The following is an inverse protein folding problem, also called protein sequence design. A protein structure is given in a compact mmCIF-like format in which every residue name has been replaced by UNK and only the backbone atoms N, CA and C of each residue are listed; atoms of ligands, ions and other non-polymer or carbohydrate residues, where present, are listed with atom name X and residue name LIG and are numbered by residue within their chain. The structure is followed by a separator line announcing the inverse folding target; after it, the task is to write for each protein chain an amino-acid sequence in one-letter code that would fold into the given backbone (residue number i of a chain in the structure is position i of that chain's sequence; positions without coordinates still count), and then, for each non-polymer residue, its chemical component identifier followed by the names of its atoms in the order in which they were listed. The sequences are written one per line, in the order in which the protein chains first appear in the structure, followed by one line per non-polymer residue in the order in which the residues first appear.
data_IF_777622720609
#
_entry.id   IF_777622720609
#
_cell.length_a   1.000
_cell.length_b   1.000
_cell.length_c   1.000
_cell.angle_alpha   90.00
_cell.angle_beta   90.00
_cell.angle_gamma   90.00
#
_symmetry.space_group_name_H-M   'P 1'
#
loop_
_entity.id
_entity.type
_entity.pdbx_description
1 polymer ?
#
# COMPACT_ATOMS: atom_id res chain seq x y z
N UNK A 1 9.33 -22.77 6.09
CA UNK A 1 8.18 -22.64 5.09
C UNK A 1 9.06 -22.76 4.18
N UNK A 2 9.23 -23.87 2.39
CA UNK A 2 9.79 -23.74 1.85
C UNK A 2 8.87 -22.60 0.61
N UNK A 3 9.44 -21.08 1.14
CA UNK A 3 9.53 -20.05 0.29
C UNK A 3 9.77 -20.25 -1.35
N UNK A 4 10.83 -21.33 -1.65
CA UNK A 4 10.78 -21.39 -3.31
C UNK A 4 10.55 -21.93 -4.27
N UNK A 5 8.78 -22.02 -3.73
CA UNK A 5 7.82 -22.62 -4.81
C UNK A 5 6.62 -21.79 -4.86
N UNK A 6 6.64 -20.34 -4.21
CA UNK A 6 5.92 -19.44 -4.32
C UNK A 6 7.02 -18.55 -5.16
N UNK A 7 5.82 -17.85 -6.15
CA UNK A 7 6.30 -16.53 -7.16
C UNK A 7 5.17 -15.79 -6.90
N UNK A 8 5.76 -14.82 -6.30
CA UNK A 8 5.17 -13.30 -6.96
C UNK A 8 5.36 -12.41 -8.43
N UNK A 9 4.21 -11.95 -8.93
CA UNK A 9 3.95 -11.62 -10.02
C UNK A 9 3.83 -9.86 -10.24
N UNK A 10 4.72 -9.13 -10.45
CA UNK A 10 4.82 -7.60 -10.33
C UNK A 10 4.46 -7.06 -8.84
N UNK A 11 5.03 -7.56 -7.81
CA UNK A 11 4.90 -6.88 -7.01
C UNK A 11 5.26 -5.26 -7.25
N UNK A 12 4.49 -4.47 -6.08
CA UNK A 12 4.05 -3.40 -6.56
C UNK A 12 5.04 -2.17 -5.56
N UNK A 13 5.67 -2.97 -4.56
CA UNK A 13 6.50 -2.47 -3.34
C UNK A 13 7.71 -3.45 -4.03
N UNK A 14 8.56 -1.81 -3.76
CA UNK A 14 9.99 -1.58 -4.12
C UNK A 14 10.67 -3.19 -3.35
N UNK A 15 11.97 -3.73 -4.09
CA UNK A 15 12.43 -5.35 -4.18
C UNK A 15 13.27 -5.27 -3.22
N UNK A 16 13.57 -4.15 -2.31
CA UNK A 16 14.23 -3.59 -1.15
C UNK A 16 13.42 -4.94 0.12
N UNK A 17 11.76 -5.00 -0.41
CA UNK A 17 10.92 -5.08 0.93
C UNK A 17 10.92 -7.46 0.61
N UNK A 18 11.44 -7.59 -0.26
CA UNK A 18 10.90 -9.22 -0.28
C UNK A 18 12.01 -10.11 -1.16
N UNK A 19 13.51 -9.08 -1.60
CA UNK A 19 14.53 -9.97 -1.80
C UNK A 19 14.99 -10.72 -0.94
N UNK A 20 14.40 -11.36 0.33
CA UNK A 20 15.46 -11.93 1.18
C UNK A 20 13.88 -13.56 1.23
N UNK A 21 12.51 -13.32 0.68
CA UNK A 21 11.87 -14.10 0.86
C UNK A 21 10.98 -14.73 -0.03
N UNK A 22 11.06 -14.28 -1.00
CA UNK A 22 10.12 -14.65 -2.07
C UNK A 22 10.74 -14.42 -3.75
N UNK A 23 10.29 -15.38 -4.45
CA UNK A 23 10.71 -15.47 -6.03
C UNK A 23 9.83 -14.52 -7.08
N UNK A 24 10.58 -13.20 -6.74
CA UNK A 24 9.81 -12.57 -7.98
C UNK A 24 9.54 -12.08 -9.23
N UNK A 25 8.68 -12.17 -10.09
CA UNK A 25 8.25 -12.39 -11.60
C UNK A 25 8.35 -11.19 -12.07
N UNK A 26 9.20 -10.17 -12.97
CA UNK A 26 8.34 -9.30 -13.76
C UNK A 26 7.99 -9.68 -14.93
N UNK A 27 7.11 -9.05 -15.42
CA UNK A 27 6.14 -9.19 -16.52
C UNK A 27 6.94 -7.82 -17.23
N UNK A 28 7.25 -6.76 -17.27
CA UNK A 28 7.17 -5.56 -17.38
C UNK A 28 8.36 -5.31 -17.14
N UNK A 29 9.62 -4.64 -18.12
CA UNK A 29 10.84 -3.81 -17.42
C UNK A 29 10.27 -2.45 -16.85
N UNK A 30 10.83 -2.16 -15.45
CA UNK A 30 10.53 -1.00 -15.27
C UNK A 30 10.87 0.36 -15.85
N UNK A 31 10.09 1.18 -16.40
CA UNK A 31 10.34 2.31 -17.54
C UNK A 31 11.31 3.52 -16.69
N UNK A 32 12.42 2.98 -17.27
CA UNK A 32 13.37 4.58 -16.89
C UNK A 32 12.58 6.08 -16.53
N UNK A 33 13.09 6.35 -14.91
CA UNK A 33 12.28 7.84 -14.72
C UNK A 33 12.50 8.63 -15.60
N UNK A 34 13.24 9.39 -16.98
CA UNK A 34 13.01 9.69 -18.35
C UNK A 34 11.79 8.77 -19.11
N UNK A 35 11.48 8.01 -19.48
CA UNK A 35 10.45 7.42 -19.86
C UNK A 35 8.75 7.31 -19.41
N UNK A 36 9.01 7.27 -17.86
CA UNK A 36 7.92 7.67 -16.91
C UNK A 36 7.49 9.46 -17.19
N UNK A 37 8.61 9.91 -17.31
CA UNK A 37 8.53 11.30 -17.30
C UNK A 37 7.84 11.42 -19.13
N UNK A 38 8.43 10.93 -19.72
CA UNK A 38 8.02 11.39 -21.12
C UNK A 38 6.19 10.35 -21.17
N UNK A 39 6.06 9.69 -21.02
CA UNK A 39 4.32 8.88 -21.06
C UNK A 39 3.95 9.89 -20.49
N UNK A 40 4.11 11.17 -19.72
CA UNK A 40 3.00 12.26 -18.92
C UNK A 40 2.95 13.03 -20.33
N UNK A 41 3.41 13.44 -21.16
CA UNK A 41 3.03 14.04 -22.43
C UNK A 41 2.02 13.43 -23.45
N UNK A 42 0.99 14.25 -23.53
CA UNK A 42 -0.68 13.65 -24.09
C UNK A 42 0.51 13.06 -25.47
N UNK A 43 1.32 13.33 -26.85
CA UNK A 43 2.52 12.96 -27.34
C UNK A 43 2.96 11.86 -27.36
N UNK A 44 3.23 11.38 -26.33
CA UNK A 44 4.13 10.27 -25.89
C UNK A 44 3.34 9.09 -24.89
N UNK A 45 2.21 9.32 -24.49
CA UNK A 45 1.56 8.29 -23.87
C UNK A 45 0.60 7.40 -24.80
N UNK A 46 0.64 7.58 -26.41
CA UNK A 46 0.26 6.88 -27.18
C UNK A 46 1.76 5.84 -27.27
N UNK A 47 2.64 6.47 -27.72
CA UNK A 47 3.91 5.67 -28.14
C UNK A 47 4.55 4.74 -27.12
N UNK A 48 3.98 5.39 -25.60
CA UNK A 48 5.33 4.79 -24.70
C UNK A 48 4.11 3.49 -23.79
N UNK A 49 2.91 3.33 -24.44
CA UNK A 49 1.94 2.55 -23.85
C UNK A 49 2.86 0.95 -24.36
N UNK A 50 3.20 0.79 -25.11
CA UNK A 50 3.99 -0.36 -25.39
C UNK A 50 5.09 -0.78 -24.61
N UNK A 51 5.17 -0.99 -23.44
CA UNK A 51 5.98 -1.57 -22.67
C UNK A 51 5.99 -3.11 -23.15
N UNK A 52 8.05 -2.86 -23.40
CA UNK A 52 8.01 -4.70 -24.09
C UNK A 52 7.79 -5.72 -22.76
N UNK A 53 6.50 -6.63 -23.00
CA UNK A 53 7.07 -7.57 -21.78
C UNK A 53 8.25 -8.32 -22.24
N UNK A 54 8.82 -8.84 -20.66
CA UNK A 54 9.95 -9.55 -20.90
C UNK A 54 9.80 -10.93 -21.19
N UNK A 55 10.33 -11.25 -22.13
CA UNK A 55 9.94 -12.93 -23.02
C UNK A 55 10.29 -14.26 -21.91
N UNK A 56 9.98 -14.76 -22.30
CA UNK A 56 9.89 -15.89 -20.97
C UNK A 56 9.41 -15.65 -19.92
N UNK A 57 8.91 -14.97 -19.29
CA UNK A 57 8.63 -14.70 -17.73
C UNK A 57 7.56 -15.61 -17.27
N UNK A 58 6.78 -16.29 -17.91
CA UNK A 58 5.86 -17.34 -17.69
C UNK A 58 6.83 -18.66 -17.45
N UNK A 59 7.96 -18.67 -18.06
CA UNK A 59 8.86 -20.19 -17.23
C UNK A 59 8.70 -20.13 -15.99
N UNK A 60 8.87 -19.53 -15.68
CA UNK A 60 8.55 -19.65 -13.78
C UNK A 60 7.45 -20.21 -12.97
N UNK A 61 6.12 -19.61 -13.73
CA UNK A 61 4.75 -20.21 -13.70
C UNK A 61 4.17 -21.51 -13.80
N UNK A 62 5.66 -22.53 -14.14
CA UNK A 62 5.50 -24.09 -14.55
C UNK A 62 5.76 -24.72 -13.66
N UNK A 63 6.89 -23.86 -12.73
CA UNK A 63 7.28 -24.75 -11.26
C UNK A 63 6.85 -24.39 -10.18
N UNK A 64 5.96 -23.29 -10.14
CA UNK A 64 5.29 -22.60 -9.32
C UNK A 64 4.56 -23.57 -8.82
N UNK A 65 4.29 -23.47 -7.49
CA UNK A 65 3.38 -24.49 -6.31
C UNK A 65 1.95 -22.93 -6.00
N UNK A 66 2.74 -22.05 -6.19
CA UNK A 66 1.81 -20.86 -5.85
C UNK A 66 2.16 -19.66 -6.53
N UNK A 67 1.20 -19.15 -7.23
CA UNK A 67 1.49 -17.68 -7.98
C UNK A 67 0.32 -16.86 -7.14
N UNK A 68 1.16 -15.61 -6.92
CA UNK A 68 0.54 -14.38 -6.78
C UNK A 68 0.62 -13.41 -7.58
N UNK A 69 -0.75 -12.70 -7.85
CA UNK A 69 -0.39 -11.65 -8.46
C UNK A 69 -1.05 -10.49 -8.25
N UNK A 70 -0.96 -9.15 -8.56
CA UNK A 70 -1.96 -7.78 -7.96
C UNK A 70 -2.34 -7.20 -9.01
N UNK A 71 -3.35 -6.51 -8.65
CA UNK A 71 -4.13 -5.47 -9.27
C UNK A 71 -3.60 -4.14 -9.55
N UNK A 72 -2.28 -4.08 -10.35
CA UNK A 72 -1.14 -2.59 -9.95
C UNK A 72 -1.11 -2.23 -11.63
N UNK A 73 -1.88 -2.97 -12.51
CA UNK A 73 -1.91 -2.68 -13.81
C UNK A 73 -3.43 -2.81 -15.01
N UNK A 74 -3.85 -2.03 -15.35
CA UNK A 74 -4.46 -2.13 -16.45
C UNK A 74 -4.80 -3.42 -17.32
N UNK A 75 -5.32 -4.13 -17.30
CA UNK A 75 -5.19 -5.67 -18.37
C UNK A 75 -4.70 -6.22 -17.13
N UNK A 76 -4.46 -6.40 -16.16
CA UNK A 76 -4.19 -7.80 -15.08
C UNK A 76 -4.82 -9.09 -15.39
N UNK A 77 -6.14 -9.02 -15.94
CA UNK A 77 -7.03 -10.45 -16.19
C UNK A 77 -6.37 -10.90 -17.46
N UNK A 78 -5.77 -10.22 -18.58
CA UNK A 78 -4.76 -10.79 -19.37
C UNK A 78 -3.47 -11.36 -19.15
N UNK A 79 -3.04 -10.89 -18.21
CA UNK A 79 -2.01 -11.81 -17.83
C UNK A 79 -2.29 -13.04 -16.49
N UNK A 80 -3.16 -13.02 -15.95
CA UNK A 80 -3.76 -14.07 -15.57
C UNK A 80 -4.02 -15.07 -16.38
N UNK A 81 -4.92 -15.01 -17.52
CA UNK A 81 -5.02 -16.08 -18.36
C UNK A 81 -3.76 -16.70 -19.06
N UNK A 82 -2.85 -15.88 -19.02
CA UNK A 82 -1.62 -16.02 -19.60
C UNK A 82 -0.64 -17.45 -18.64
N UNK A 83 -0.95 -16.40 -17.09
CA UNK A 83 -0.33 -17.54 -15.80
C UNK A 83 -1.40 -18.99 -15.89
N UNK A 84 -2.48 -19.15 -16.11
CA UNK A 84 -3.32 -20.20 -16.00
C UNK A 84 -3.10 -20.77 -17.14
N UNK A 85 -2.29 -20.72 -18.35
CA UNK A 85 -2.71 -21.85 -19.65
C UNK A 85 -0.84 -22.53 -19.33
N UNK A 86 0.06 -21.22 -18.40
CA UNK A 86 1.28 -21.79 -18.34
C UNK A 86 1.83 -22.64 -16.91
N UNK A 87 0.78 -22.00 -15.63
CA UNK A 87 0.64 -22.64 -14.89
C UNK A 87 0.32 -24.28 -14.70
N UNK A 88 0.87 -24.92 -13.93
CA UNK A 88 0.20 -26.49 -13.31
C UNK A 88 -0.90 -26.55 -13.22
N UNK A 89 -2.02 -27.64 -13.33
CA UNK A 89 -3.07 -27.73 -12.83
C UNK A 89 -3.42 -27.37 -11.26
N UNK A 90 -2.20 -28.03 -10.50
CA UNK A 90 -2.10 -28.18 -9.47
C UNK A 90 -1.86 -26.74 -8.22
N UNK A 91 -0.90 -25.96 -9.21
CA UNK A 91 -0.84 -24.59 -8.84
C UNK A 91 -1.71 -23.78 -7.66
N UNK A 92 -2.15 -23.14 -7.39
CA UNK A 92 -2.69 -22.40 -6.68
C UNK A 92 -2.65 -21.03 -7.41
N UNK A 93 -3.81 -20.49 -7.74
CA UNK A 93 -3.20 -19.07 -8.23
C UNK A 93 -4.43 -18.14 -7.80
N UNK A 94 -3.38 -17.08 -7.27
CA UNK A 94 -3.99 -16.14 -6.78
C UNK A 94 -4.05 -14.65 -7.07
N UNK A 95 -5.01 -13.89 -6.79
CA UNK A 95 -5.22 -12.42 -7.45
C UNK A 95 -5.48 -11.69 -5.89
N UNK A 96 -4.50 -10.63 -5.66
CA UNK A 96 -4.43 -10.10 -4.99
C UNK A 96 -4.71 -8.68 -5.33
N UNK A 97 -6.22 -8.23 -4.77
CA UNK A 97 -6.85 -6.62 -4.89
C UNK A 97 -6.08 -5.55 -4.05
N UNK A 98 -5.47 -4.75 -4.34
CA UNK A 98 -5.04 -3.60 -3.59
C UNK A 98 -5.36 -2.19 -4.33
N UNK A 99 -6.53 -2.39 -4.99
CA UNK A 99 -7.70 -1.44 -5.35
C UNK A 99 -9.03 -1.63 -4.82
N UNK A 100 -9.73 -0.76 -4.20
CA UNK A 100 -11.14 -1.00 -4.27
C UNK A 100 -12.16 -2.14 -5.71
N UNK A 101 -12.51 -2.43 -5.39
CA UNK A 101 -13.48 -3.49 -6.77
C UNK A 101 -14.25 -2.19 -7.71
N UNK A 102 -14.50 -1.45 -6.78
CA UNK A 102 -15.04 -0.80 -7.87
C UNK A 102 -14.28 0.58 -8.82
N UNK A 103 -13.34 0.10 -8.76
CA UNK A 103 -12.45 0.81 -9.79
C UNK A 103 -11.88 -0.28 -11.16
N UNK A 104 -11.83 -1.58 -11.10
CA UNK A 104 -11.83 -2.16 -11.75
C UNK A 104 -13.11 -3.56 -11.36
N UNK A 105 -13.51 -4.26 -12.38
CA UNK A 105 -14.29 -5.57 -11.76
C UNK A 105 -13.92 -6.56 -13.19
N UNK A 106 -12.54 -6.47 -13.47
CA UNK A 106 -11.80 -7.57 -14.63
C UNK A 106 -11.72 -9.22 -14.09
N UNK A 107 -11.38 -8.81 -12.54
CA UNK A 107 -11.48 -9.76 -12.13
C UNK A 107 -12.58 -11.32 -12.24
N UNK A 108 -13.90 -10.61 -12.31
CA UNK A 108 -14.98 -11.34 -13.24
C UNK A 108 -14.29 -11.81 -14.24
N UNK A 109 -13.74 -11.75 -15.04
CA UNK A 109 -13.20 -12.18 -16.35
C UNK A 109 -12.95 -13.91 -16.06
N UNK A 110 -11.61 -14.02 -14.98
CA UNK A 110 -11.08 -15.37 -14.90
C UNK A 110 -12.36 -16.30 -14.20
N UNK A 111 -11.18 -17.62 -14.73
CA UNK A 111 -11.64 -19.21 -14.18
C UNK A 111 -11.71 -18.66 -12.66
N UNK A 112 -13.09 -20.13 -11.90
CA UNK A 112 -13.36 -20.74 -10.91
C UNK A 112 -11.66 -20.95 -10.47
N UNK A 113 -10.40 -21.11 -11.23
CA UNK A 113 -9.34 -21.39 -10.63
C UNK A 113 -8.95 -20.60 -9.52
N UNK A 114 -9.02 -19.40 -10.08
CA UNK A 114 -8.56 -17.89 -9.46
C UNK A 114 -8.97 -17.87 -7.91
N UNK A 115 -8.32 -17.72 -6.78
CA UNK A 115 -8.83 -17.40 -5.64
C UNK A 115 -8.30 -15.71 -5.67
N UNK A 116 -9.74 -15.12 -5.72
CA UNK A 116 -9.78 -13.16 -5.20
C UNK A 116 -9.52 -13.61 -4.15
N UNK A 117 -8.66 -12.13 -3.74
CA UNK A 117 -8.58 -11.79 -2.39
C UNK A 117 -8.57 -10.24 -2.48
N UNK A 118 -9.21 -9.57 -1.11
CA UNK A 118 -9.42 -8.04 -1.75
C UNK A 118 -8.57 -7.63 0.37
N UNK A 119 -8.43 -6.20 0.40
CA UNK A 119 -7.87 -5.52 1.26
C UNK A 119 -8.70 -4.87 2.39
N UNK A 120 -9.94 -4.99 1.37
CA UNK A 120 -11.49 -4.40 1.84
C UNK A 120 -12.26 -5.57 2.18
N UNK A 121 -12.47 -5.05 3.89
CA UNK A 121 -13.38 -6.12 4.29
C UNK A 121 -14.75 -6.22 3.77
N UNK A 122 -15.46 -4.92 3.50
CA UNK A 122 -16.60 -4.60 2.78
C UNK A 122 -16.87 -4.90 1.40
N UNK A 123 -15.70 -4.86 0.65
CA UNK A 123 -15.36 -5.70 -0.87
C UNK A 123 -15.40 -7.19 -0.73
N UNK A 124 -15.02 -7.83 0.56
CA UNK A 124 -14.92 -9.22 0.63
C UNK A 124 -16.59 -9.68 0.89
N UNK A 125 -17.16 -9.16 1.96
CA UNK A 125 -18.35 -9.47 2.04
C UNK A 125 -19.49 -9.17 0.86
N UNK A 126 -19.20 -7.85 -0.10
CA UNK A 126 -20.25 -8.07 -0.73
C UNK A 126 -20.18 -8.36 -2.12
N UNK A 127 -18.67 -8.95 -2.65
CA UNK A 127 -18.55 -9.72 -3.78
C UNK A 127 -18.01 -11.16 -3.50
N UNK A 128 -18.15 -11.50 -2.34
CA UNK A 128 -17.72 -12.51 -1.69
C UNK A 128 -16.50 -12.92 -1.96
N UNK A 129 -15.52 -12.17 -2.20
CA UNK A 129 -14.22 -12.57 -2.23
C UNK A 129 -13.53 -12.56 -0.59
N UNK A 130 -11.99 -13.58 -0.66
CA UNK A 130 -11.68 -13.82 0.25
C UNK A 130 -10.74 -12.38 0.93
N UNK A 131 -11.04 -12.16 1.89
CA UNK A 131 -10.31 -11.05 3.08
C UNK A 131 -8.73 -11.22 3.09
N UNK A 132 -8.11 -10.87 2.91
CA UNK A 132 -6.99 -10.42 3.52
C UNK A 132 -6.16 -8.88 3.59
N UNK A 133 -6.09 -8.30 5.17
CA UNK A 133 -5.80 -6.97 5.40
C UNK A 133 -4.26 -6.53 4.80
N UNK A 134 -4.35 -5.39 4.69
CA UNK A 134 -2.75 -4.75 4.37
C UNK A 134 -1.94 -5.28 5.15
N UNK A 135 -0.18 -5.19 4.88
CA UNK A 135 0.53 -5.63 5.82
C UNK A 135 1.83 -4.63 5.82
N UNK A 136 2.53 -4.89 6.55
CA UNK A 136 4.15 -4.11 6.58
C UNK A 136 5.01 -4.88 6.54
N UNK A 137 6.15 -4.71 6.10
CA UNK A 137 7.74 -5.54 5.98
C UNK A 137 8.44 -5.21 7.28
N UNK A 138 8.62 -6.21 8.07
CA UNK A 138 9.63 -6.09 9.54
C UNK A 138 10.43 -5.62 8.97
N UNK A 139 11.50 -5.58 7.83
CA UNK A 139 12.57 -5.54 7.01
C UNK A 139 13.06 -3.87 7.17
N UNK A 140 11.98 -3.38 7.00
CA UNK A 140 11.86 -1.84 6.97
C UNK A 140 12.65 -1.22 8.22
N UNK A 141 12.57 -1.79 9.05
CA UNK A 141 13.32 -1.25 10.61
C UNK A 141 14.52 -1.90 10.16
N UNK A 142 15.35 -2.30 9.94
CA UNK A 142 16.58 -3.17 9.95
C UNK A 142 17.25 -1.36 8.66
N UNK A 143 16.71 -1.35 7.20
CA UNK A 143 16.91 -0.34 6.63
C UNK A 143 16.80 1.47 6.87
N UNK A 144 16.06 1.20 8.22
CA UNK A 144 15.65 2.60 8.36
C UNK A 144 16.15 3.02 10.25
N UNK A 145 16.85 2.12 10.25
CA UNK A 145 17.47 2.24 11.83
C UNK A 145 19.09 3.62 11.81
N UNK A 146 19.21 4.30 10.12
CA UNK A 146 20.71 4.71 10.25
C UNK A 146 20.99 6.04 11.25
N UNK A 147 19.54 6.78 11.67
CA UNK A 147 19.81 7.95 12.50
C UNK A 147 19.28 7.65 13.56
N UNK A 148 19.89 7.91 14.86
CA UNK A 148 19.33 8.45 16.34
C UNK A 148 18.43 9.76 16.04
N UNK A 149 17.03 9.46 16.17
CA UNK A 149 16.44 10.76 16.13
C UNK A 149 15.99 11.35 17.32
N UNK A 150 17.06 12.44 17.35
CA UNK A 150 16.93 13.22 18.95
C UNK A 150 15.55 14.13 18.89
N UNK A 151 15.33 14.47 17.88
CA UNK A 151 13.74 15.11 17.94
C UNK A 151 13.14 15.15 16.31
N UNK A 152 11.60 14.95 16.44
CA UNK A 152 10.96 14.68 15.38
C UNK A 152 10.98 16.37 14.09
N UNK A 153 11.48 15.83 12.76
CA UNK A 153 11.23 17.37 11.94
C UNK A 153 9.91 17.28 11.83
N UNK A 154 8.69 17.06 12.13
CA UNK A 154 7.49 17.39 12.02
C UNK A 154 6.42 16.74 13.23
N UNK A 155 5.32 17.25 13.13
CA UNK A 155 4.76 16.70 14.15
C UNK A 155 3.46 16.11 13.32
N UNK A 156 3.20 16.30 12.39
CA UNK A 156 1.98 15.41 11.53
C UNK A 156 2.75 15.39 9.96
N UNK A 157 2.83 14.31 9.41
CA UNK A 157 3.57 14.04 7.73
C UNK A 157 2.26 13.66 6.90
N UNK A 158 2.00 14.05 5.74
CA UNK A 158 1.47 13.48 4.77
C UNK A 158 2.00 13.42 3.61
N UNK A 159 2.38 11.94 2.95
CA UNK A 159 3.35 12.13 1.43
C UNK A 159 1.79 10.93 0.84
N UNK A 160 1.86 11.83 -0.21
CA UNK A 160 0.84 11.09 -1.34
C UNK A 160 0.18 11.63 -2.65
N UNK A 161 -0.13 10.67 -3.37
CA UNK A 161 -0.82 11.44 -4.95
C UNK A 161 -1.68 11.79 -4.66
N UNK A 162 -2.02 13.33 -5.12
CA UNK A 162 -3.38 14.11 -5.33
C UNK A 162 -4.77 13.35 -5.39
N UNK A 163 -5.08 12.17 -6.01
CA UNK A 163 -6.60 11.61 -6.08
C UNK A 163 -7.35 12.06 -5.80
N UNK A 164 -7.97 13.53 -6.10
CA UNK A 164 -8.69 14.20 -5.51
C UNK A 164 -8.83 14.80 -4.38
N UNK A 165 -7.83 14.74 -3.31
CA UNK A 165 -7.73 15.61 -2.33
C UNK A 165 -6.95 16.57 -1.67
N UNK A 166 -6.46 17.36 -2.78
CA UNK A 166 -5.50 17.96 -2.58
C UNK A 166 -6.43 19.52 -1.65
N UNK A 167 -7.23 19.74 -2.28
CA UNK A 167 -7.97 20.87 -1.79
C UNK A 167 -8.09 20.57 0.06
N UNK A 168 -8.55 19.56 0.24
CA UNK A 168 -8.81 19.33 1.68
C UNK A 168 -7.49 19.10 2.56
N UNK A 169 -6.17 18.61 2.00
CA UNK A 169 -4.89 18.39 2.64
C UNK A 169 -4.04 19.95 2.83
N UNK A 170 -4.99 21.06 1.80
CA UNK A 170 -4.12 21.79 1.85
C UNK A 170 -5.26 22.93 3.08
N UNK A 171 -6.05 22.66 3.01
CA UNK A 171 -7.15 23.61 3.93
C UNK A 171 -6.59 23.06 5.50
N UNK A 172 -6.63 21.78 5.53
CA UNK A 172 -6.35 21.15 6.73
C UNK A 172 -4.99 21.46 7.64
N UNK A 173 -3.37 21.34 6.61
CA UNK A 173 -2.69 22.73 6.86
C UNK A 173 -2.79 23.90 7.04
N UNK A 174 -3.14 24.32 6.93
CA UNK A 174 -3.71 26.23 7.11
C UNK A 174 -4.36 25.85 8.28
N UNK A 175 -5.86 25.37 8.51
CA UNK A 175 -5.84 25.53 10.06
C UNK A 175 -4.98 24.57 11.16
N UNK A 176 -4.20 23.69 10.79
CA UNK A 176 -3.19 23.28 11.76
C UNK A 176 -1.90 24.11 12.01
N UNK A 177 -2.07 25.13 11.23
CA UNK A 177 -1.14 26.04 11.54
C UNK A 177 -1.11 26.82 12.00
N UNK A 178 -2.48 27.64 12.50
CA UNK A 178 -3.05 28.31 13.61
C UNK A 178 -3.13 27.92 14.95
N UNK A 179 -2.69 26.50 14.84
CA UNK A 179 -2.86 25.44 16.53
C UNK A 179 -1.23 25.09 16.64
N UNK A 180 -0.13 26.00 16.22
CA UNK A 180 0.98 25.67 15.92
C UNK A 180 1.77 24.29 15.22
N UNK A 181 0.91 23.60 14.65
CA UNK A 181 1.50 22.36 14.29
C UNK A 181 2.72 22.34 13.04
N UNK A 182 3.33 21.77 13.29
CA UNK A 182 4.19 21.50 12.02
C UNK A 182 4.08 20.57 11.07
N UNK A 183 3.52 21.14 10.11
CA UNK A 183 2.87 20.19 8.76
C UNK A 183 4.08 19.82 7.95
N UNK A 184 4.23 18.75 7.77
CA UNK A 184 5.11 18.28 6.52
C UNK A 184 4.21 17.68 5.52
N UNK A 185 3.05 18.44 4.60
CA UNK A 185 2.32 17.97 3.58
C UNK A 185 3.19 17.73 2.22
N UNK A 186 3.16 16.93 1.45
CA UNK A 186 3.79 16.62 0.56
C UNK A 186 2.91 16.12 -0.45
N UNK A 187 1.77 16.45 -1.49
CA UNK A 187 1.19 16.37 -2.58
C UNK A 187 2.27 16.07 -3.61
N UNK A 188 2.03 14.44 -3.98
CA UNK A 188 3.24 13.92 -5.06
C UNK A 188 2.55 13.99 -6.38
N UNK A 189 3.57 14.65 -7.60
CA UNK A 189 3.09 14.62 -8.64
C UNK A 189 4.64 14.77 -9.62
N UNK A 190 4.91 14.57 -9.87
CA UNK A 190 6.04 14.63 -10.51
C UNK A 190 5.92 15.56 -11.37
N UNK A 191 5.12 15.42 -12.62
CA UNK A 191 5.09 16.88 -13.33
C UNK A 191 4.61 17.91 -13.08
N UNK A 192 3.83 18.11 -12.40
CA UNK A 192 3.07 19.29 -11.72
C UNK A 192 4.12 20.00 -10.96
N UNK A 193 5.06 19.37 -9.95
CA UNK A 193 5.99 19.65 -9.17
C UNK A 193 6.62 20.44 -9.92
N UNK A 194 7.38 20.43 -11.31
CA UNK A 194 8.03 21.54 -12.10
C UNK A 194 7.51 22.29 -12.50
N UNK A 195 5.89 23.09 -12.32
CA UNK A 195 5.62 24.17 -12.17
C UNK A 195 4.53 24.66 -11.08
N UNK A 196 5.23 23.67 -10.11
CA UNK A 196 4.18 24.11 -9.07
C UNK A 196 4.26 23.64 -7.37
N UNK A 197 4.77 24.81 -6.88
CA UNK A 197 5.44 24.38 -5.32
C UNK A 197 4.22 23.78 -4.72
N UNK A 198 2.87 23.16 -4.88
CA UNK A 198 1.90 22.34 -4.28
C UNK A 198 2.09 21.19 -4.62
N UNK A 199 2.73 20.90 -5.41
CA UNK A 199 3.49 19.38 -5.77
C UNK A 199 4.68 18.95 -5.10
N UNK A 200 4.91 17.87 -4.69
CA UNK A 200 6.36 17.56 -4.49
C UNK A 200 7.00 16.24 -5.81
N UNK A 201 7.50 16.12 -5.66
CA UNK A 201 8.58 14.93 -6.14
C UNK A 201 8.36 13.63 -5.55
N UNK A 202 8.33 12.17 -6.22
CA UNK A 202 8.45 11.38 -5.53
C UNK A 202 9.35 10.88 -5.07
N UNK A 203 9.25 10.70 -3.65
CA UNK A 203 10.38 9.85 -3.28
C UNK A 203 10.49 8.08 -3.38
N UNK A 204 11.54 7.70 -3.57
CA UNK A 204 11.48 6.20 -3.46
C UNK A 204 11.09 5.85 -1.89
N UNK A 205 10.99 4.51 -1.78
CA UNK A 205 9.77 4.03 -0.62
C UNK A 205 10.49 4.33 0.56
N UNK A 206 11.68 3.40 0.64
CA UNK A 206 13.27 3.59 2.02
C UNK A 206 13.17 4.97 2.31
N UNK A 207 12.81 6.41 1.44
CA UNK A 207 13.12 7.39 1.93
C UNK A 207 11.75 7.96 3.06
N UNK A 208 10.95 7.49 2.35
CA UNK A 208 9.63 7.24 2.66
C UNK A 208 9.51 6.99 4.20
N UNK A 209 10.04 5.98 4.18
CA UNK A 209 10.25 4.92 5.47
C UNK A 209 10.78 6.38 6.30
N UNK A 210 11.92 6.48 6.23
CA UNK A 210 12.87 7.08 7.02
C UNK A 210 12.18 8.46 7.36
N UNK A 211 11.47 9.64 6.70
CA UNK A 211 10.75 10.77 6.82
C UNK A 211 9.60 10.19 8.05
N UNK A 212 8.83 8.96 7.79
CA UNK A 212 7.70 8.32 8.81
C UNK A 212 8.46 7.97 9.51
N UNK A 213 9.66 7.80 9.88
CA UNK A 213 10.38 7.21 11.35
C UNK A 213 10.49 8.46 12.01
N UNK A 214 10.90 9.63 11.11
CA UNK A 214 11.20 10.65 11.90
C UNK A 214 10.54 12.14 11.78
N UNK A 215 8.99 11.72 12.07
CA UNK A 215 7.58 12.32 12.27
C UNK A 215 7.01 11.99 13.48
N UNK A 216 6.35 12.87 14.15
CA UNK A 216 5.62 12.30 15.37
C UNK A 216 4.48 11.62 15.06
N UNK A 217 3.73 11.66 13.86
CA UNK A 217 2.25 11.67 13.96
C UNK A 217 2.59 11.11 12.22
N UNK A 218 1.60 10.43 11.20
CA UNK A 218 1.49 10.48 9.91
C UNK A 218 -0.31 10.81 9.58
N UNK A 219 -0.24 11.13 8.79
CA UNK A 219 -1.64 11.26 8.13
C UNK A 219 -1.95 10.65 7.43
N UNK A 220 -3.01 10.05 7.47
CA UNK A 220 -4.12 8.89 6.16
C UNK A 220 -5.28 9.55 5.96
N UNK A 221 -5.05 9.77 4.87
CA UNK A 221 -6.12 10.74 4.00
C UNK A 221 -6.95 9.37 3.02
N UNK A 222 -8.04 9.23 3.46
CA UNK A 222 -8.70 7.94 2.59
C UNK A 222 -9.12 8.76 1.53
N UNK A 223 -9.64 7.88 0.30
CA UNK A 223 -10.09 8.16 -1.33
C UNK A 223 -11.23 7.43 -0.36
N UNK A 224 -12.45 8.50 -1.68
CA UNK A 224 -14.04 8.08 -1.33
C UNK A 224 -14.53 6.55 -1.73
N UNK A 225 -14.83 6.37 -0.72
CA UNK A 225 -15.31 4.69 -0.82
C UNK A 225 -14.28 3.64 -0.88
N UNK A 226 -12.90 4.09 -0.08
CA UNK A 226 -11.73 3.19 0.49
C UNK A 226 -12.19 3.24 2.24
N UNK A 227 -12.24 1.97 2.47
CA UNK A 227 -12.47 1.38 3.75
C UNK A 227 -12.11 0.67 4.63
N UNK A 228 -11.17 -0.09 3.82
CA UNK A 228 -9.77 -1.00 4.16
C UNK A 228 -8.69 -0.14 4.94
N UNK A 229 -7.72 -0.90 5.59
CA UNK A 229 -6.58 -0.10 5.97
C UNK A 229 -5.52 -0.46 4.89
N UNK A 230 -5.17 0.87 5.00
CA UNK A 230 -4.01 1.72 3.95
C UNK A 230 -2.89 1.25 4.23
N UNK A 231 -1.84 1.75 3.65
CA UNK A 231 0.07 1.11 3.84
C UNK A 231 -0.14 2.10 4.94
N UNK A 232 0.00 3.38 4.84
CA UNK A 232 0.24 4.34 5.78
C UNK A 232 0.01 3.94 7.36
N UNK A 233 -1.00 3.11 7.29
CA UNK A 233 -1.78 2.65 8.66
C UNK A 233 -0.59 1.47 9.25
N UNK A 234 -0.01 0.77 8.40
CA UNK A 234 1.02 -0.57 8.15
C UNK A 234 2.47 0.39 8.37
N UNK A 235 2.49 1.78 7.83
CA UNK A 235 4.16 2.22 8.49
C UNK A 235 3.61 2.73 9.62
N UNK A 236 2.55 3.15 10.25
CA UNK A 236 2.16 3.65 11.37
C UNK A 236 2.83 3.20 12.73
N UNK A 237 2.05 1.73 12.20
CA UNK A 237 2.37 0.31 13.52
C UNK A 237 3.73 -0.15 13.42
N UNK A 238 4.41 -0.53 12.30
CA UNK A 238 5.52 -0.02 12.34
C UNK A 238 6.73 0.18 12.80
N UNK A 239 6.46 1.80 12.66
CA UNK A 239 7.18 2.59 13.07
C UNK A 239 7.00 3.27 14.77
N UNK A 240 5.91 2.73 14.76
CA UNK A 240 5.26 2.88 16.77
C UNK A 240 5.13 4.48 16.07
N UNK A 241 4.03 4.86 15.61
CA UNK A 241 3.67 6.13 15.40
C UNK A 241 2.37 6.30 15.57
N UNK A 242 1.98 7.79 15.90
CA UNK A 242 0.47 8.10 16.14
C UNK A 242 0.11 8.21 14.45
N UNK A 243 -1.02 7.67 13.98
CA UNK A 243 -2.26 7.53 12.97
C UNK A 243 -3.19 8.76 13.46
N UNK A 244 -3.31 9.87 12.81
CA UNK A 244 -4.37 10.52 12.22
C UNK A 244 -4.86 10.56 11.04
N UNK A 245 -6.43 9.73 10.92
CA UNK A 245 -6.85 8.91 9.64
C UNK A 245 -8.22 10.08 9.48
N UNK A 246 -8.74 9.92 8.07
CA UNK A 246 -10.10 10.44 7.97
C UNK A 246 -10.85 8.64 7.71
N UNK A 247 -10.11 7.64 7.81
CA UNK A 247 -10.43 6.26 7.71
C UNK A 247 -11.88 5.84 8.55
N UNK A 248 -13.33 6.49 8.33
CA UNK A 248 -14.10 5.67 9.26
C UNK A 248 -13.71 4.42 10.08
N UNK A 249 -13.52 3.55 9.05
CA UNK A 249 -13.88 1.76 9.09
C UNK A 249 -12.54 1.39 10.31
N UNK A 250 -11.69 2.41 10.91
CA UNK A 250 -10.81 1.94 11.92
C UNK A 250 -11.93 2.28 13.49
N UNK A 251 -12.81 2.89 13.46
CA UNK A 251 -13.68 2.82 14.65
C UNK A 251 -14.40 1.82 14.93
N UNK A 252 -14.67 1.09 13.79
CA UNK A 252 -15.59 -0.37 13.77
C UNK A 252 -14.38 -1.78 14.07
N UNK A 253 -13.19 -1.43 13.76
CA UNK A 253 -12.56 -2.55 13.59
C UNK A 253 -11.88 -2.88 15.07
N UNK A 254 -11.90 -4.12 15.34
CA UNK A 254 -11.38 -4.72 17.01
C UNK A 254 -10.40 -4.55 17.06
N UNK A 255 -9.46 -4.23 16.10
CA UNK A 255 -7.87 -4.27 16.33
C UNK A 255 -7.56 -2.71 16.77
N UNK A 256 -8.26 -2.10 16.52
CA UNK A 256 -8.04 -0.22 16.54
C UNK A 256 -8.78 0.29 17.05
N UNK A 257 -10.17 0.13 17.05
CA UNK A 257 -11.23 1.32 17.90
C UNK A 257 -11.03 1.57 18.83
N UNK A 258 -10.19 1.23 19.90
CA UNK A 258 -9.94 1.84 21.43
C UNK A 258 -8.21 1.67 21.33
N UNK A 259 -7.56 2.19 20.33
CA UNK A 259 -6.31 2.44 20.02
C UNK A 259 -6.32 3.59 20.21
N UNK A 260 -5.16 4.03 21.19
CA UNK A 260 -4.91 5.44 22.34
C UNK A 260 -4.30 6.16 20.80
N UNK A 261 -3.41 5.79 19.80
CA UNK A 261 -2.65 5.99 18.56
C UNK A 261 -3.52 6.63 17.82
N UNK A 262 -4.73 6.32 17.54
CA UNK A 262 -5.73 6.57 16.30
C UNK A 262 -6.32 7.58 16.44
N UNK A 263 -6.40 8.70 15.57
CA UNK A 263 -7.05 10.08 15.87
C UNK A 263 -8.16 10.11 14.46
N UNK A 264 -9.50 9.70 14.30
CA UNK A 264 -10.19 9.61 13.48
C UNK A 264 -10.44 11.05 13.09
N UNK A 265 -9.85 11.56 12.19
CA UNK A 265 -9.92 12.93 11.44
C UNK A 265 -11.59 13.32 11.32
N UNK A 266 -12.54 13.84 11.80
CA UNK A 266 -13.62 14.38 10.71
C UNK A 266 -13.35 16.62 10.92
N UNK A 267 -14.75 16.83 10.25
CA UNK A 267 -14.43 18.86 10.20
C UNK A 267 -14.56 18.86 11.43
N UNK A 268 -15.35 18.11 12.09
CA UNK A 268 -16.10 18.95 13.49
C UNK A 268 -15.23 18.25 15.11
N UNK A 269 -13.81 17.95 14.56
CA UNK A 269 -12.96 17.38 15.61
C UNK A 269 -11.10 17.77 15.45
N UNK A 270 -11.27 18.54 14.58
CA UNK A 270 -10.19 19.20 14.16
C UNK A 270 -9.47 20.09 15.56
N UNK A 271 -10.33 20.87 16.52
CA UNK A 271 -9.66 21.11 17.64
C UNK A 271 -8.45 20.28 18.73
N UNK A 272 -9.43 19.01 18.51
CA UNK A 272 -9.02 17.79 19.61
C UNK A 272 -7.14 17.25 19.26
N UNK A 273 -7.14 17.81 18.19
CA UNK A 273 -5.99 17.30 17.22
C UNK A 273 -4.74 17.36 18.33
N UNK A 274 -4.58 18.69 18.15
CA UNK A 274 -3.18 19.59 19.24
C UNK A 274 -2.99 18.43 20.70
N UNK A 275 -4.50 18.37 21.35
CA UNK A 275 -4.41 17.41 22.68
C UNK A 275 -4.15 16.34 22.12
N UNK A 276 -4.46 15.41 21.35
CA UNK A 276 -4.02 14.25 20.67
C UNK A 276 -2.58 14.22 20.48
N UNK A 277 -2.14 14.61 19.45
CA UNK A 277 -0.66 14.54 19.14
C UNK A 277 0.09 15.14 20.79
N UNK A 278 -0.44 16.00 21.71
CA UNK A 278 0.82 15.72 22.36
C UNK A 278 0.60 14.77 23.78
N UNK A 279 -0.55 14.11 23.56
CA UNK A 279 -0.18 13.06 24.40
C UNK A 279 0.95 11.99 24.02
N UNK A 280 1.79 11.05 25.31
CA UNK A 280 2.50 9.73 24.87
C UNK A 280 1.95 9.40 23.55
N UNK A 281 2.51 8.66 22.87
CA UNK A 281 2.66 7.83 22.25
C UNK A 281 2.64 6.54 23.05
N UNK A 282 1.51 5.75 22.73
CA UNK A 282 1.49 4.16 23.13
C UNK A 282 2.42 3.38 22.16
N UNK A 283 2.84 2.04 22.71
CA UNK A 283 3.40 1.17 21.83
C UNK A 283 2.43 0.33 21.17
N UNK A 284 2.30 0.26 20.47
CA UNK A 284 1.68 -0.93 19.41
C UNK A 284 1.83 -2.25 20.38
N UNK A 285 0.44 -3.04 20.06
CA UNK A 285 0.96 -4.20 20.69
C UNK A 285 1.74 -5.82 19.86
N UNK A 286 2.44 -6.49 20.33
CA UNK A 286 3.07 -7.28 19.67
C UNK A 286 2.15 -8.22 18.73
N UNK A 287 1.16 -8.92 19.51
CA UNK A 287 0.17 -9.40 18.80
C UNK A 287 -0.52 -8.28 17.94
N UNK A 288 -0.66 -7.49 17.35
CA UNK A 288 -1.34 -6.59 16.32
C UNK A 288 0.21 -6.39 15.28
N UNK A 289 1.19 -5.81 15.68
CA UNK A 289 2.19 -5.93 14.88
C UNK A 289 2.42 -7.25 13.99
N UNK A 290 2.46 -8.55 14.96
CA UNK A 290 2.53 -9.94 14.01
C UNK A 290 1.59 -9.89 13.42
N UNK A 291 0.74 -9.85 13.75
CA UNK A 291 -0.73 -10.35 12.55
C UNK A 291 -1.03 -9.65 11.35
N UNK A 292 0.06 -7.96 11.25
CA UNK A 292 -0.05 -7.17 10.08
C UNK A 292 1.32 -6.95 9.46
N UNK A 293 1.92 -8.32 9.89
CA UNK A 293 3.69 -8.76 9.19
C UNK A 293 3.34 -8.98 8.20
N UNK A 294 4.48 -9.14 7.14
CA UNK A 294 4.38 -9.51 5.55
C UNK A 294 4.29 -11.26 5.88
N UNK A 295 5.24 -11.59 7.10
CA UNK A 295 4.75 -13.23 6.92
C UNK A 295 3.37 -13.33 7.42
N UNK A 296 2.86 -12.89 8.27
CA UNK A 296 1.48 -13.00 8.37
C UNK A 296 0.65 -13.17 7.58
N UNK A 297 0.43 -12.23 6.91
CA UNK A 297 -0.26 -11.58 5.76
C UNK A 297 -0.33 -13.30 4.84
N UNK A 298 0.88 -13.97 4.40
CA UNK A 298 1.64 -14.39 3.65
C UNK A 298 0.83 -15.69 4.15
N UNK A 299 1.14 -16.00 5.13
CA UNK A 299 0.80 -17.47 5.75
C UNK A 299 -0.80 -17.42 5.59
N UNK A 300 -1.43 -16.16 5.64
CA UNK A 300 -2.88 -16.66 5.74
C UNK A 300 -3.23 -16.79 4.22
N UNK A 301 -2.86 -16.11 3.32
CA UNK A 301 -3.23 -16.85 1.80
C UNK A 301 -2.46 -18.01 1.48
N UNK A 302 -1.41 -18.43 1.82
CA UNK A 302 -0.94 -20.00 1.59
C UNK A 302 -1.67 -20.52 2.21
N UNK A 303 -2.12 -20.97 3.71
CA UNK A 303 -2.89 -21.59 4.28
C UNK A 303 -3.66 -22.38 3.50
N UNK A 304 -3.86 -23.61 3.04
CA UNK A 304 -5.37 -24.20 2.71
C UNK A 304 -6.14 -24.25 4.08
N UNK A 305 -7.61 -23.73 3.05
CA UNK A 305 -8.69 -23.61 4.32
C UNK A 305 -8.72 -25.58 4.41
N UNK A 306 -8.85 -25.87 5.82
CA UNK A 306 -9.26 -27.56 5.96
C UNK A 306 -10.63 -27.27 5.51
N UNK A 307 -11.05 -27.91 4.64
CA UNK A 307 -12.39 -28.26 4.46
C UNK A 307 -13.12 -28.62 5.17
N UNK A 308 -14.37 -27.85 5.55
CA UNK A 308 -15.33 -27.70 6.65
C UNK A 308 -16.47 -28.99 6.13
#
# INVERSE_FOLDING_TARGET
MNTSEIIFIDFPINKYLYGLYVKEVYIRKPLSKALRFLRKLPLFSMLISNTREIKGWTISCKYAKTIIIFDTFANYALYCHKIEKEASKEARLILYLLNPVFFSDDYKLLSSRWEIWTFMDEDARKYDLKYGATFYNPLLLDHTKTLPISKPSSDLLFIGTDKGRKDFILHLKDQLKAYGIRCDFRIVDNFKSLFSRVYSREVDYVKLCQLTNNTHAILDVVQKAQSGLTLRIMEGILFNKKIVTTNQFLSENKDFRNCSNIYILNQNNINGLHAFLNKPTQEYPLNIKKKYSFDAWLERLIKKEEAK
#
